data_IF_599314680674
#
_entry.id   IF_599314680674
#
_cell.length_a   1.000
_cell.length_b   1.000
_cell.length_c   1.000
_cell.angle_alpha   90.00
_cell.angle_beta   90.00
_cell.angle_gamma   90.00
#
_symmetry.space_group_name_H-M   'P 1'
#
loop_
_entity.id
_entity.type
_entity.pdbx_description
1 polymer ?
#
# COMPACT_ATOMS: atom_id res chain seq x y z
N UNK A 1 -6.69 10.32 37.25
CA UNK A 1 -7.83 10.30 35.58
C UNK A 1 -6.63 11.41 34.62
N UNK A 2 -6.57 10.88 33.59
CA UNK A 2 -6.01 11.20 32.58
C UNK A 2 -7.24 12.66 32.05
N UNK A 3 -6.66 13.68 32.17
CA UNK A 3 -7.49 14.89 30.97
C UNK A 3 -7.98 14.19 29.93
N UNK A 4 -9.03 14.95 29.73
CA UNK A 4 -10.17 14.19 28.13
C UNK A 4 -9.28 15.02 27.30
N UNK A 5 -9.30 14.51 26.10
CA UNK A 5 -8.25 15.01 25.01
C UNK A 5 -9.56 15.34 24.50
N UNK A 6 -9.31 17.27 24.55
CA UNK A 6 -9.72 18.32 23.72
C UNK A 6 -9.45 18.85 22.23
N UNK A 7 -9.78 17.86 21.04
CA UNK A 7 -9.01 18.50 20.18
C UNK A 7 -9.07 19.81 19.92
N UNK A 8 -7.49 20.54 19.73
CA UNK A 8 -7.45 22.05 19.16
C UNK A 8 -7.65 22.26 17.74
N UNK A 9 -9.30 22.60 17.77
CA UNK A 9 -10.05 22.57 16.17
C UNK A 9 -10.40 24.02 15.99
N UNK A 10 -8.79 24.86 16.06
CA UNK A 10 -8.85 26.32 15.54
C UNK A 10 -8.13 26.48 14.41
N UNK A 11 -8.86 26.17 13.39
CA UNK A 11 -8.89 26.71 12.01
C UNK A 11 -9.57 26.87 11.05
N UNK A 12 -10.24 27.77 10.68
CA UNK A 12 -11.54 27.86 9.57
C UNK A 12 -10.30 27.23 8.02
N UNK A 13 -8.82 26.86 7.82
CA UNK A 13 -8.33 26.93 6.87
C UNK A 13 -8.39 25.23 6.24
N UNK A 14 -8.94 24.33 6.56
CA UNK A 14 -9.63 23.09 6.52
C UNK A 14 -10.93 23.14 6.36
N UNK A 15 -11.79 23.50 6.54
CA UNK A 15 -13.18 23.99 6.16
C UNK A 15 -13.19 23.19 4.35
N UNK A 16 -14.06 22.72 4.32
CA UNK A 16 -14.55 21.96 2.91
C UNK A 16 -13.43 21.31 2.31
N UNK A 17 -12.38 20.10 3.18
CA UNK A 17 -11.07 19.64 2.66
C UNK A 17 -12.14 18.44 2.00
N UNK A 18 -12.87 17.69 2.23
CA UNK A 18 -13.38 16.71 1.72
C UNK A 18 -14.21 16.86 0.84
N UNK A 19 -14.85 18.21 0.39
CA UNK A 19 -15.67 18.75 -0.95
C UNK A 19 -14.41 19.24 -2.23
N UNK A 20 -13.66 19.44 -1.42
CA UNK A 20 -11.84 20.00 -2.13
C UNK A 20 -11.21 18.62 -3.37
N UNK A 21 -11.22 17.43 -2.08
CA UNK A 21 -10.73 15.93 -2.85
C UNK A 21 -11.67 15.71 -3.89
N UNK A 22 -13.45 15.88 -3.24
CA UNK A 22 -14.39 15.38 -3.98
C UNK A 22 -14.46 15.94 -5.78
N UNK A 23 -14.48 17.42 -5.68
CA UNK A 23 -13.92 17.85 -6.78
C UNK A 23 -12.46 17.84 -7.77
N UNK A 24 -11.76 17.44 -7.19
CA UNK A 24 -10.38 16.97 -7.79
C UNK A 24 -10.97 15.82 -8.28
N UNK A 25 -11.49 14.79 -7.45
CA UNK A 25 -11.91 13.42 -8.46
C UNK A 25 -13.13 13.53 -9.43
N UNK A 26 -13.95 14.64 -9.35
CA UNK A 26 -15.12 14.76 -9.92
C UNK A 26 -14.77 15.04 -11.29
N UNK A 27 -13.57 16.62 -10.91
CA UNK A 27 -13.36 17.39 -12.16
C UNK A 27 -11.83 17.32 -13.27
N UNK A 28 -11.21 16.52 -12.76
CA UNK A 28 -10.20 15.62 -13.26
C UNK A 28 -10.22 15.27 -14.71
N UNK A 29 -9.67 15.56 -15.79
CA UNK A 29 -9.70 14.63 -17.06
C UNK A 29 -8.43 14.45 -17.66
N UNK A 30 -8.61 13.28 -18.53
CA UNK A 30 -7.70 12.14 -19.17
C UNK A 30 -6.54 13.63 -19.85
N UNK A 31 -7.20 14.09 -20.18
CA UNK A 31 -6.03 15.14 -21.54
C UNK A 31 -5.69 16.41 -20.42
N UNK A 32 -5.91 16.41 -19.18
CA UNK A 32 -4.95 17.41 -18.31
C UNK A 32 -3.81 16.80 -17.66
N UNK A 33 -3.42 14.88 -17.78
CA UNK A 33 -2.26 14.66 -17.24
C UNK A 33 -1.28 14.75 -18.19
N UNK A 34 -0.36 15.38 -17.23
CA UNK A 34 0.92 14.85 -17.92
C UNK A 34 1.36 13.80 -18.71
N UNK A 35 1.91 13.84 -19.80
CA UNK A 35 1.97 12.66 -20.78
C UNK A 35 3.58 11.53 -19.70
N UNK A 36 4.01 12.24 -19.36
CA UNK A 36 5.17 11.15 -18.34
C UNK A 36 4.56 10.88 -17.19
N UNK A 37 3.62 11.13 -16.58
CA UNK A 37 2.62 10.30 -15.47
C UNK A 37 1.92 9.48 -16.09
N UNK A 38 1.44 9.80 -17.19
CA UNK A 38 0.21 8.44 -17.97
C UNK A 38 1.01 7.55 -18.16
N UNK A 39 2.84 7.41 -18.65
CA UNK A 39 3.70 6.31 -19.01
C UNK A 39 4.22 5.78 -17.99
N UNK A 40 4.00 6.64 -16.63
CA UNK A 40 4.51 6.18 -15.03
C UNK A 40 3.56 5.12 -14.83
N UNK A 41 2.42 5.66 -14.90
CA UNK A 41 1.22 5.24 -14.61
C UNK A 41 0.84 3.46 -15.29
N UNK A 42 1.30 3.45 -16.57
CA UNK A 42 1.15 2.28 -17.13
C UNK A 42 1.86 1.53 -16.93
N UNK A 43 3.32 1.83 -16.09
CA UNK A 43 4.23 0.56 -16.06
C UNK A 43 4.06 0.49 -14.55
N UNK A 44 3.50 0.94 -13.59
CA UNK A 44 2.66 0.23 -12.19
C UNK A 44 1.72 -0.61 -12.36
N UNK A 45 0.73 -0.28 -13.52
CA UNK A 45 -0.31 -1.14 -13.85
C UNK A 45 0.22 -2.60 -14.44
N UNK A 46 1.21 -2.14 -15.15
CA UNK A 46 2.00 -3.53 -15.99
C UNK A 46 2.06 -4.36 -15.06
N UNK A 47 3.19 -3.74 -13.82
CA UNK A 47 3.44 -4.57 -12.51
C UNK A 47 2.27 -5.10 -11.51
N UNK A 48 1.31 -4.53 -11.57
CA UNK A 48 0.33 -4.80 -10.20
C UNK A 48 -0.68 -5.51 -11.11
N UNK A 49 -0.75 -6.00 -12.71
CA UNK A 49 -1.14 -6.83 -13.27
C UNK A 49 -0.08 -8.41 -13.12
N UNK A 50 0.93 -8.50 -13.26
CA UNK A 50 1.54 -8.97 -13.26
C UNK A 50 1.91 -9.61 -11.81
N UNK A 51 1.88 -8.96 -10.96
CA UNK A 51 1.69 -9.13 -9.29
C UNK A 51 0.14 -10.20 -8.98
N UNK A 52 -1.14 -9.23 -9.77
CA UNK A 52 -2.30 -9.96 -8.96
C UNK A 52 -1.93 -11.51 -10.04
N UNK A 53 -1.47 -11.87 -11.33
CA UNK A 53 -1.02 -13.45 -11.55
C UNK A 53 -0.40 -14.30 -10.58
N UNK A 54 1.11 -13.45 -9.49
CA UNK A 54 1.75 -14.10 -9.13
C UNK A 54 1.13 -14.93 -8.07
N UNK A 55 0.12 -13.76 -7.23
CA UNK A 55 -0.93 -13.87 -6.03
C UNK A 55 -2.00 -14.52 -6.30
N UNK A 56 -2.12 -15.06 -7.48
CA UNK A 56 -3.57 -16.08 -7.43
C UNK A 56 -2.85 -17.62 -7.44
N UNK A 57 -1.48 -17.64 -7.22
CA UNK A 57 -1.35 -18.56 -7.16
C UNK A 57 -0.15 -18.72 -5.92
N UNK A 58 0.11 -18.01 -5.64
CA UNK A 58 0.05 -17.30 -4.00
C UNK A 58 -0.73 -18.92 -2.81
N UNK A 59 -0.52 -18.82 -1.55
CA UNK A 59 -0.97 -19.61 -0.70
C UNK A 59 -2.34 -18.52 -0.17
N UNK A 60 -2.01 -17.23 -0.27
CA UNK A 60 -3.31 -16.43 0.06
C UNK A 60 -4.42 -16.53 -0.99
N UNK A 61 -4.13 -16.60 -2.39
CA UNK A 61 -4.83 -16.80 -3.48
C UNK A 61 -6.01 -17.87 -3.37
N UNK A 62 -5.41 -19.48 -2.91
CA UNK A 62 -6.43 -20.24 -2.65
C UNK A 62 -7.13 -20.25 -1.82
N UNK A 63 -7.06 -19.27 -0.90
CA UNK A 63 -7.52 -19.13 0.57
C UNK A 63 -8.80 -17.81 0.13
N UNK A 64 -8.42 -17.61 -0.64
CA UNK A 64 -9.27 -16.07 -0.89
C UNK A 64 -10.20 -16.83 -2.24
N UNK A 65 -10.10 -17.61 -3.08
CA UNK A 65 -10.72 -18.28 -4.19
C UNK A 65 -11.70 -19.33 -3.64
N UNK A 66 -11.09 -20.03 -2.38
CA UNK A 66 -12.54 -21.00 -2.02
C UNK A 66 -13.13 -19.99 -0.94
N UNK A 67 -12.95 -18.91 -0.41
CA UNK A 67 -13.68 -17.74 0.22
C UNK A 67 -14.93 -16.61 -0.97
N UNK A 68 -14.45 -16.60 -1.76
CA UNK A 68 -14.81 -15.93 -3.12
C UNK A 68 -16.21 -17.20 -3.29
N UNK A 69 -16.08 -18.08 -3.60
CA UNK A 69 -16.79 -19.08 -4.66
C UNK A 69 -17.72 -19.50 -3.57
N UNK A 70 -17.59 -19.77 -2.32
CA UNK A 70 -18.75 -20.12 -1.60
C UNK A 70 -19.47 -18.69 -0.81
N UNK A 71 -19.37 -17.41 -1.50
CA UNK A 71 -19.93 -16.11 -1.02
C UNK A 71 -19.96 -15.59 -1.54
N UNK A 72 -19.94 -15.73 -2.65
CA UNK A 72 -20.09 -14.33 -4.33
C UNK A 72 -21.30 -14.75 -4.76
N UNK A 73 -21.77 -13.95 -5.51
CA UNK A 73 -22.63 -14.01 -6.77
C UNK A 73 -21.92 -14.26 -7.86
N UNK A 74 -22.40 -14.62 -8.98
CA UNK A 74 -21.62 -14.48 -10.45
C UNK A 74 -21.97 -12.70 -11.12
N UNK A 75 -20.94 -12.34 -11.54
CA UNK A 75 -20.99 -10.79 -11.79
C UNK A 75 -20.23 -10.86 -13.19
N UNK A 76 -19.94 -9.70 -13.73
CA UNK A 76 -19.24 -9.12 -14.56
C UNK A 76 -17.26 -9.08 -14.38
N UNK A 77 -17.21 -9.02 -13.14
CA UNK A 77 -15.49 -8.80 -12.72
C UNK A 77 -14.60 -9.72 -12.68
N UNK A 78 -13.56 -9.46 -13.39
CA UNK A 78 -12.50 -10.85 -13.31
C UNK A 78 -11.70 -10.78 -12.21
N UNK A 79 -11.83 -12.25 -11.26
CA UNK A 79 -10.42 -12.68 -10.83
C UNK A 79 -9.57 -12.91 -11.32
N UNK A 80 -8.33 -12.29 -11.41
CA UNK A 80 -7.41 -12.49 -11.83
C UNK A 80 -6.68 -13.67 -11.95
N UNK A 81 -6.09 -14.59 -13.17
CA UNK A 81 -5.77 -15.79 -12.21
C UNK A 81 -6.74 -17.33 -12.23
N UNK A 82 -8.05 -16.84 -12.44
CA UNK A 82 -8.96 -17.56 -12.36
C UNK A 82 -10.03 -17.36 -13.69
N UNK A 83 -10.76 -17.97 -13.73
CA UNK A 83 -11.92 -18.26 -14.63
C UNK A 83 -13.33 -17.64 -13.73
N UNK A 84 -13.57 -17.54 -12.56
CA UNK A 84 -14.46 -16.61 -11.90
C UNK A 84 -14.39 -14.90 -12.67
N UNK A 85 -15.81 -15.17 -12.58
CA UNK A 85 -16.34 -13.72 -13.05
C UNK A 85 -17.56 -13.63 -11.35
N UNK A 86 -17.43 -12.29 -10.92
CA UNK A 86 -17.61 -12.20 -9.85
C UNK A 86 -18.56 -10.82 -9.75
N UNK A 87 -19.27 -10.54 -8.20
CA UNK A 87 -19.98 -9.32 -8.15
C UNK A 87 -18.19 -8.54 -7.89
N UNK A 88 -18.04 -6.99 -8.63
CA UNK A 88 -17.46 -5.97 -8.63
C UNK A 88 -16.23 -5.98 -6.76
N UNK A 89 -16.96 -5.96 -6.11
CA UNK A 89 -16.34 -6.31 -4.52
C UNK A 89 -15.28 -7.18 -4.45
N UNK A 90 -15.71 -8.27 -4.76
CA UNK A 90 -15.15 -9.93 -4.60
C UNK A 90 -14.12 -9.69 -5.61
N UNK A 91 -14.13 -9.05 -6.79
CA UNK A 91 -13.24 -9.26 -7.31
C UNK A 91 -12.14 -8.14 -7.54
N UNK A 92 -12.08 -6.93 -6.44
CA UNK A 92 -11.78 -6.28 -5.69
C UNK A 92 -10.79 -6.63 -4.59
N UNK A 93 -11.47 -7.42 -4.05
CA UNK A 93 -10.84 -8.36 -2.90
C UNK A 93 -9.72 -9.00 -2.98
N UNK A 94 -10.29 -10.08 -4.35
CA UNK A 94 -8.93 -11.05 -4.65
C UNK A 94 -7.82 -10.48 -5.16
N UNK A 95 -7.98 -9.24 -6.40
CA UNK A 95 -7.29 -8.66 -7.17
C UNK A 95 -5.95 -8.28 -6.21
N UNK A 96 -6.61 -7.43 -5.21
CA UNK A 96 -6.01 -6.42 -4.67
C UNK A 96 -5.01 -7.15 -3.58
N UNK A 97 -5.85 -8.38 -3.17
CA UNK A 97 -4.82 -9.49 -1.76
C UNK A 97 -3.79 -10.08 -3.34
N UNK A 98 -4.02 -10.51 -3.79
CA UNK A 98 -2.97 -10.62 -4.93
C UNK A 98 -2.07 -10.13 -5.47
N UNK A 99 -2.31 -8.81 -5.78
CA UNK A 99 -0.97 -7.79 -5.90
C UNK A 99 -0.21 -7.48 -4.79
N UNK A 100 -0.84 -8.12 -3.66
CA UNK A 100 0.23 -7.68 -1.99
C UNK A 100 0.28 -8.91 -1.47
N UNK A 101 0.39 -9.73 -2.22
CA UNK A 101 0.94 -11.20 -1.29
C UNK A 101 2.05 -11.60 -1.75
N UNK A 102 3.11 -10.98 -2.51
CA UNK A 102 4.38 -11.29 -2.49
C UNK A 102 5.21 -10.24 -2.05
N UNK A 103 4.76 -8.92 -1.21
CA UNK A 103 4.87 -7.86 -0.51
C UNK A 103 6.29 -7.57 -2.19
N UNK A 104 5.95 -7.68 -3.35
CA UNK A 104 6.71 -7.49 -4.00
C UNK A 104 6.02 -5.68 -4.80
N UNK A 105 4.62 -5.49 -4.69
CA UNK A 105 4.10 -4.29 -5.23
C UNK A 105 4.50 -2.68 -5.15
N UNK A 106 4.42 -1.76 -5.89
CA UNK A 106 4.78 -0.66 -5.70
C UNK A 106 4.84 0.15 -4.15
N UNK A 107 5.81 1.16 -4.10
CA UNK A 107 5.62 1.99 -2.71
C UNK A 107 6.04 3.11 -3.04
N UNK A 108 4.90 4.22 -2.26
CA UNK A 108 5.75 5.67 -2.23
C UNK A 108 5.97 5.97 -0.49
N UNK A 109 7.62 6.19 -0.69
CA UNK A 109 8.11 6.79 0.43
C UNK A 109 8.40 7.85 0.29
N UNK A 110 6.94 8.72 1.25
CA UNK A 110 7.60 10.24 1.54
C UNK A 110 8.61 10.91 1.98
N UNK A 111 9.58 11.49 0.96
CA UNK A 111 11.12 12.03 1.17
C UNK A 111 11.19 14.04 1.60
N UNK A 112 11.05 13.85 2.77
CA UNK A 112 11.21 14.92 2.96
C UNK A 112 12.24 15.22 3.82
N UNK A 113 13.26 16.78 3.45
CA UNK A 113 14.58 16.65 4.23
C UNK A 113 14.66 16.75 5.91
N UNK A 114 13.87 16.66 6.51
CA UNK A 114 13.88 16.62 8.02
C UNK A 114 13.43 15.15 8.53
N UNK A 115 12.82 14.26 7.14
CA UNK A 115 12.16 12.51 7.33
C UNK A 115 12.32 11.67 7.16
N UNK A 116 13.61 10.68 7.87
CA UNK A 116 14.00 9.78 7.40
C UNK A 116 13.08 9.20 7.41
N UNK A 117 11.69 9.54 7.37
CA UNK A 117 10.72 8.26 7.67
C UNK A 117 9.47 8.78 6.74
N UNK A 118 9.38 7.89 5.73
CA UNK A 118 8.72 8.11 4.79
C UNK A 118 7.18 7.57 4.63
N UNK A 119 6.42 7.80 4.37
CA UNK A 119 4.97 7.11 4.25
C UNK A 119 5.14 5.97 3.37
N UNK A 120 4.99 4.81 4.01
CA UNK A 120 5.33 3.35 3.62
C UNK A 120 3.47 3.24 3.32
N UNK A 121 3.01 3.04 2.04
CA UNK A 121 1.60 3.32 1.25
C UNK A 121 2.13 2.28 0.05
N UNK A 122 1.24 1.41 -0.34
CA UNK A 122 1.49 0.70 -1.69
C UNK A 122 0.20 0.93 -2.26
N UNK A 123 0.75 2.07 -3.16
CA UNK A 123 -0.74 2.77 -3.68
C UNK A 123 -1.46 2.31 -4.58
N UNK A 124 -1.22 1.14 -5.71
CA UNK A 124 -1.44 0.54 -6.52
C UNK A 124 -2.49 -0.78 -6.05
N UNK A 125 -2.01 -1.26 -5.28
CA UNK A 125 -2.53 -2.81 -4.63
C UNK A 125 -4.26 -2.82 -4.03
N UNK A 126 -4.63 -1.30 -3.27
CA UNK A 126 -6.25 -0.74 -3.43
C UNK A 126 -6.80 -0.38 -4.69
N UNK A 127 -6.00 0.23 -5.27
CA UNK A 127 -6.94 1.39 -6.35
C UNK A 127 -7.02 0.46 -7.38
N UNK A 128 -5.93 -0.09 -8.13
CA UNK A 128 -5.86 -0.31 -9.16
C UNK A 128 -6.96 -1.33 -9.46
N UNK A 129 -7.11 -2.91 -8.31
CA UNK A 129 -7.93 -3.65 -8.52
C UNK A 129 -10.23 -3.26 -8.60
N UNK A 130 -9.90 -2.21 -7.55
CA UNK A 130 -11.38 -1.21 -7.45
C UNK A 130 -11.28 -0.73 -9.05
N UNK A 131 -10.53 0.02 -9.49
CA UNK A 131 -10.73 0.59 -10.74
C UNK A 131 -11.06 -0.53 -12.01
N UNK A 132 -10.19 -1.70 -11.47
CA UNK A 132 -10.15 -2.33 -13.05
C UNK A 132 -12.11 -3.38 -12.90
N UNK A 133 -12.42 -3.47 -11.42
CA UNK A 133 -13.43 -4.28 -11.48
C UNK A 133 -14.50 -3.00 -11.61
N UNK A 134 -14.71 -2.30 -11.66
CA UNK A 134 -15.55 -1.40 -11.94
C UNK A 134 -15.50 -0.69 -13.68
N UNK A 135 -14.70 -0.68 -13.97
CA UNK A 135 -14.12 -0.28 -15.45
C UNK A 135 -14.73 -1.79 -16.24
N UNK A 136 -14.67 -2.97 -16.00
CA UNK A 136 -14.85 -3.96 -16.46
C UNK A 136 -16.79 -3.56 -16.19
N UNK A 137 -17.34 -3.97 -15.26
CA UNK A 137 -18.89 -3.54 -15.00
C UNK A 137 -19.32 -2.61 -16.27
N UNK A 138 -18.55 -1.21 -15.64
CA UNK A 138 -18.96 0.20 -16.67
C UNK A 138 -18.53 -0.15 -18.04
N UNK A 139 -17.79 -0.94 -18.31
CA UNK A 139 -17.56 -0.94 -20.23
C UNK A 139 -16.77 0.35 -20.30
N UNK A 140 -15.47 0.66 -19.56
CA UNK A 140 -14.89 1.77 -19.73
C UNK A 140 -13.88 1.86 -20.93
N UNK A 141 -13.48 2.57 -21.41
CA UNK A 141 -11.91 2.62 -22.03
C UNK A 141 -10.91 2.89 -21.36
N UNK A 142 -9.45 2.80 -22.29
CA UNK A 142 -8.24 2.54 -21.42
C UNK A 142 -7.89 4.23 -20.79
N UNK A 143 -8.67 5.44 -21.59
CA UNK A 143 -8.27 6.80 -20.81
C UNK A 143 -8.96 7.02 -19.47
N UNK A 144 -10.19 6.84 -19.58
CA UNK A 144 -11.22 6.51 -18.25
C UNK A 144 -10.47 5.65 -17.62
N UNK A 145 -10.12 4.83 -17.27
CA UNK A 145 -9.41 3.62 -16.59
C UNK A 145 -8.16 4.31 -16.11
N UNK A 146 -7.39 5.00 -16.47
CA UNK A 146 -5.91 5.32 -16.34
C UNK A 146 -6.55 6.64 -15.34
N UNK A 147 -7.23 7.76 -15.88
CA UNK A 147 -7.66 8.48 -15.47
C UNK A 147 -8.16 8.20 -13.58
N UNK A 148 -9.29 7.56 -13.35
CA UNK A 148 -9.66 6.85 -12.38
C UNK A 148 -8.44 6.63 -11.25
N UNK A 149 -7.32 5.77 -12.19
CA UNK A 149 -6.62 4.85 -11.46
C UNK A 149 -5.44 6.32 -11.03
N UNK A 150 -4.78 7.02 -11.41
CA UNK A 150 -4.42 8.13 -11.51
C UNK A 150 -4.50 8.86 -10.27
N UNK A 151 -5.75 9.28 -10.25
CA UNK A 151 -6.72 10.29 -9.38
C UNK A 151 -7.19 9.44 -7.78
N UNK A 152 -7.25 8.26 -7.85
CA UNK A 152 -7.41 7.42 -7.23
C UNK A 152 -5.90 7.40 -5.71
N UNK A 153 -5.15 7.14 -6.87
CA UNK A 153 -3.38 6.65 -6.08
C UNK A 153 -3.26 7.93 -6.02
N UNK A 154 -3.29 9.29 -6.26
CA UNK A 154 -2.90 10.38 -6.08
C UNK A 154 -3.94 11.04 -4.97
N UNK A 155 -5.47 10.69 -4.57
CA UNK A 155 -6.24 10.53 -3.37
C UNK A 155 -5.15 10.19 -2.38
N UNK A 156 -4.76 8.84 -2.43
CA UNK A 156 -4.17 8.07 -1.36
C UNK A 156 -2.64 8.56 -1.02
N UNK A 157 -1.95 8.82 -1.92
CA UNK A 157 -1.14 9.16 -1.38
C UNK A 157 -0.77 10.77 -0.92
N UNK A 158 -1.37 11.60 -0.99
CA UNK A 158 -1.38 13.12 -0.43
C UNK A 158 -2.65 13.05 1.18
N UNK A 159 -3.41 11.95 1.19
CA UNK A 159 -4.12 12.01 2.38
C UNK A 159 -3.04 11.34 3.44
N UNK A 160 -2.24 10.17 3.23
CA UNK A 160 -1.53 9.34 3.56
C UNK A 160 -0.20 10.41 4.25
N UNK A 161 0.09 11.37 3.23
CA UNK A 161 1.11 12.39 3.63
C UNK A 161 0.78 13.27 4.91
N UNK A 162 -0.24 13.62 4.44
CA UNK A 162 -1.36 14.40 5.43
C UNK A 162 -0.64 14.30 6.97
N UNK A 163 -1.45 12.74 7.25
CA UNK A 163 -1.43 11.96 8.19
C UNK A 163 0.44 11.69 8.66
N UNK A 164 1.13 11.86 8.05
CA UNK A 164 2.26 11.08 8.20
C UNK A 164 3.39 11.97 9.25
N UNK A 165 4.02 11.04 10.45
CA UNK A 165 4.41 9.89 10.27
C UNK A 165 3.38 9.05 11.40
N UNK A 166 2.21 10.15 12.35
CA UNK A 166 1.77 9.58 13.45
C UNK A 166 0.93 8.05 12.88
N UNK A 167 0.24 8.67 11.76
CA UNK A 167 -0.66 7.33 11.24
C UNK A 167 -0.03 5.81 11.91
N UNK A 168 1.65 5.82 10.99
CA UNK A 168 1.50 4.55 10.79
C UNK A 168 2.49 4.13 12.22
N UNK A 169 2.96 4.96 13.54
CA UNK A 169 3.35 4.97 14.24
C UNK A 169 2.25 4.25 15.24
N UNK A 170 1.31 5.03 15.29
CA UNK A 170 0.09 4.27 16.42
C UNK A 170 -0.29 2.84 15.64
N UNK A 171 0.40 2.26 14.60
CA UNK A 171 0.25 0.77 14.37
C UNK A 171 -0.82 0.69 13.81
N UNK A 172 -1.25 1.62 12.17
CA UNK A 172 -2.15 1.57 11.27
C UNK A 172 -1.16 1.39 9.75
N UNK A 173 -1.52 -0.05 9.48
CA UNK A 173 -1.31 0.47 7.60
C UNK A 173 -2.22 1.00 6.60
N UNK A 174 -1.12 1.88 6.34
CA UNK A 174 -1.54 3.19 5.43
C UNK A 174 -1.92 2.79 3.55
N UNK A 175 -1.35 1.88 3.75
CA UNK A 175 -1.84 0.91 2.01
C UNK A 175 -3.53 0.74 2.50
N UNK A 176 -3.79 -0.12 3.71
CA UNK A 176 -4.98 -0.32 3.84
C UNK A 176 -6.15 1.06 4.22
N UNK A 177 -5.31 1.61 5.22
CA UNK A 177 -6.96 2.71 5.46
C UNK A 177 -6.88 3.90 4.47
N UNK A 178 -5.88 4.64 4.43
CA UNK A 178 -5.31 5.38 2.75
C UNK A 178 -6.21 4.78 1.31
N UNK A 179 -5.77 3.45 0.86
CA UNK A 179 -6.02 2.89 -0.18
C UNK A 179 -7.56 2.40 -0.19
N UNK A 180 -8.33 2.29 1.18
CA UNK A 180 -9.67 2.39 1.14
C UNK A 180 -10.21 3.76 0.52
N UNK A 181 -9.53 5.02 0.91
CA UNK A 181 -10.17 5.91 0.07
C UNK A 181 -9.84 6.21 -1.03
N UNK A 182 -8.60 5.74 -1.90
CA UNK A 182 -8.30 5.36 -2.57
C UNK A 182 -9.44 4.86 -3.97
N UNK A 183 -9.65 3.77 -3.48
CA UNK A 183 -10.10 2.94 -4.26
C UNK A 183 -11.93 3.22 -4.48
N UNK A 184 -12.55 3.83 -3.07
CA UNK A 184 -13.64 4.89 -3.52
C UNK A 184 -13.68 6.25 -4.43
N UNK A 185 -12.62 6.35 -4.24
CA UNK A 185 -12.34 7.56 -5.49
C UNK A 185 -11.88 6.94 -6.64
N UNK A 186 -11.55 6.47 -6.95
CA UNK A 186 -11.44 5.45 -8.69
C UNK A 186 -12.71 4.95 -9.33
N UNK A 187 -13.58 4.08 -7.65
CA UNK A 187 -14.83 3.55 -7.93
C UNK A 187 -15.82 4.72 -8.26
N UNK A 188 -16.00 5.84 -7.46
CA UNK A 188 -17.00 6.77 -7.73
C UNK A 188 -16.52 7.71 -8.98
N UNK A 189 -15.47 8.11 -9.48
CA UNK A 189 -14.71 8.44 -10.44
C UNK A 189 -15.02 7.81 -12.28
N UNK A 190 -15.51 6.21 -12.37
CA UNK A 190 -15.71 5.24 -12.85
C UNK A 190 -17.78 5.67 -12.80
N UNK A 191 -17.94 5.93 -11.93
CA UNK A 191 -19.44 5.94 -11.89
C UNK A 191 -20.34 7.20 -12.22
N UNK A 192 -19.68 7.54 -12.47
CA UNK A 192 -19.37 9.14 -13.13
C UNK A 192 -20.79 10.03 -11.69
N UNK A 193 -20.05 9.82 -10.16
CA UNK A 193 -21.18 10.52 -9.44
C UNK A 193 -20.26 12.03 -9.45
N UNK A 194 -21.17 12.82 -8.43
CA UNK A 194 -21.18 14.06 -8.05
C UNK A 194 -20.44 14.54 -7.29
N UNK A 195 -20.24 15.33 -7.18
CA UNK A 195 -19.35 16.02 -5.56
C UNK A 195 -19.71 15.48 -4.12
N UNK A 196 -21.01 15.26 -4.50
CA UNK A 196 -21.91 15.13 -2.50
C UNK A 196 -21.56 14.03 -2.75
N UNK A 197 -22.12 12.90 -4.03
CA UNK A 197 -21.72 11.45 -3.83
C UNK A 197 -20.64 10.80 -3.59
N UNK A 198 -19.67 11.58 -4.21
CA UNK A 198 -18.43 11.24 -4.07
C UNK A 198 -17.28 11.90 -2.82
N UNK A 199 -18.06 12.37 -1.90
CA UNK A 199 -18.17 13.40 -0.71
C UNK A 199 -18.37 12.21 -0.02
N UNK A 200 -19.73 11.64 0.14
CA UNK A 200 -20.47 10.18 0.82
C UNK A 200 -19.77 8.76 0.66
N UNK A 201 -19.28 8.68 -0.69
CA UNK A 201 -18.65 7.71 -1.01
C UNK A 201 -17.34 7.89 0.20
N UNK A 202 -16.43 8.67 0.19
CA UNK A 202 -15.53 8.55 0.60
C UNK A 202 -15.79 8.58 2.16
N UNK A 203 -16.54 9.42 2.80
CA UNK A 203 -17.47 9.24 4.04
C UNK A 203 -17.79 8.06 4.47
N UNK A 204 -18.34 6.91 3.41
CA UNK A 204 -18.09 5.87 3.57
C UNK A 204 -17.11 4.80 4.43
N UNK A 205 -16.75 4.45 2.82
CA UNK A 205 -14.71 4.34 2.83
C UNK A 205 -14.31 4.40 3.76
N UNK A 206 -14.15 5.71 4.49
CA UNK A 206 -13.63 5.80 5.71
C UNK A 206 -13.75 5.31 6.64
N UNK A 207 -14.88 5.28 7.08
CA UNK A 207 -15.41 4.08 8.31
C UNK A 207 -15.52 2.89 7.83
N UNK A 208 -15.34 2.22 6.90
CA UNK A 208 -14.81 0.81 6.63
C UNK A 208 -13.30 0.65 6.92
N UNK A 209 -12.49 1.74 6.62
CA UNK A 209 -11.06 1.95 6.41
C UNK A 209 -10.10 1.02 8.40
N UNK A 210 -9.73 0.05 7.93
CA UNK A 210 -8.97 -0.81 8.97
C UNK A 210 -7.46 -1.06 8.47
N UNK A 211 -7.15 -1.96 9.23
CA UNK A 211 -5.67 -2.60 9.09
C UNK A 211 -4.83 -2.12 9.77
N UNK A 212 -3.84 -3.30 10.59
CA UNK A 212 -3.28 -3.11 11.39
C UNK A 212 -2.02 -4.07 11.45
N UNK A 213 -0.70 -3.09 11.54
CA UNK A 213 0.76 -3.80 11.34
C UNK A 213 1.25 -4.61 12.02
N UNK A 214 0.79 -4.73 13.42
CA UNK A 214 1.13 -6.39 13.36
C UNK A 214 0.78 -7.77 13.11
N UNK A 215 0.08 -7.34 12.32
CA UNK A 215 -0.19 -8.29 11.32
C UNK A 215 0.48 -8.50 10.10
N UNK A 216 1.97 -8.15 10.28
CA UNK A 216 3.21 -7.84 9.41
C UNK A 216 4.08 -9.18 9.55
N UNK A 217 4.14 -9.99 8.58
CA UNK A 217 4.36 -11.48 8.67
C UNK A 217 3.71 -12.96 8.73
N UNK A 218 2.72 -12.20 8.56
CA UNK A 218 0.87 -12.98 7.98
C UNK A 218 -0.04 -12.90 6.75
N UNK A 219 -0.57 -13.85 6.87
CA UNK A 219 -1.83 -13.33 5.26
C UNK A 219 -2.39 -12.66 5.51
N UNK A 220 -2.73 -12.23 6.98
CA UNK A 220 -3.38 -10.93 6.70
C UNK A 220 -2.86 -9.32 6.46
N UNK A 221 -1.69 -9.63 6.29
CA UNK A 221 -0.88 -8.33 5.79
C UNK A 221 -1.82 -7.90 4.22
N UNK A 222 -1.36 -9.05 3.34
CA UNK A 222 -2.08 -8.56 1.78
C UNK A 222 -3.50 -8.89 1.82
N UNK A 223 -4.37 -9.09 2.86
CA UNK A 223 -5.65 -9.21 2.83
C UNK A 223 -6.29 -7.57 2.79
N UNK A 224 -5.27 -6.55 3.90
CA UNK A 224 -5.78 -5.51 4.30
C UNK A 224 -6.07 -4.65 2.97
N UNK A 225 -4.88 -4.89 1.60
CA UNK A 225 -5.15 -4.04 0.19
C UNK A 225 -6.33 -4.53 -0.17
N UNK A 226 -6.63 -5.75 -0.76
CA UNK A 226 -7.69 -6.39 -1.05
C UNK A 226 -8.98 -5.80 -0.06
N UNK A 227 -8.97 -5.94 0.83
CA UNK A 227 -10.63 -5.49 1.76
C UNK A 227 -10.42 -4.04 1.62
N UNK A 228 -9.09 -3.11 2.05
CA UNK A 228 -9.07 -1.50 1.29
C UNK A 228 -9.78 -1.45 -0.08
N UNK A 229 -9.52 -1.88 -0.70
CA UNK A 229 -10.07 -2.08 -2.63
C UNK A 229 -11.65 -2.76 -2.70
N UNK A 230 -12.39 -3.61 -1.98
CA UNK A 230 -13.58 -3.91 -1.63
C UNK A 230 -14.11 -2.83 -1.28
N UNK A 231 -13.24 -2.39 0.10
CA UNK A 231 -14.49 -1.37 0.89
C UNK A 231 -14.46 -0.13 0.28
N UNK A 232 -14.30 0.12 -0.67
CA UNK A 232 -14.18 1.44 -1.71
C UNK A 232 -15.23 1.05 -2.46
N UNK A 233 -15.43 0.00 -3.13
CA UNK A 233 -16.14 -0.63 -3.89
C UNK A 233 -17.77 -0.36 -3.24
N UNK A 234 -17.92 -0.99 -2.09
CA UNK A 234 -19.04 -1.35 -1.37
C UNK A 234 -19.40 0.27 -0.61
N UNK A 235 -18.30 1.49 -0.89
CA UNK A 235 -19.05 2.00 -0.29
C UNK A 235 -19.65 3.53 -1.65
N UNK A 236 -18.97 2.78 -2.42
CA UNK A 236 -19.94 3.45 -3.60
C UNK A 236 -21.25 2.84 -3.88
N UNK A 237 -21.33 1.63 -4.04
CA UNK A 237 -22.68 0.79 -4.28
C UNK A 237 -23.62 1.24 -3.39
N UNK A 238 -23.35 1.58 -2.07
CA UNK A 238 -24.18 2.04 -0.99
C UNK A 238 -24.53 3.21 -1.53
N UNK A 239 -24.05 4.19 -1.68
CA UNK A 239 -24.47 5.67 -2.19
C UNK A 239 -25.17 5.64 -3.26
N UNK A 240 -24.71 4.57 -4.26
CA UNK A 240 -25.42 4.27 -5.19
C UNK A 240 -26.72 4.07 -5.36
N UNK A 241 -27.10 3.49 -4.13
CA UNK A 241 -29.07 3.10 -3.17
C UNK A 241 -29.03 4.60 -3.08
N UNK A 242 -28.59 5.94 -2.37
CA UNK A 242 -29.15 6.68 -1.35
C UNK A 242 -28.76 6.75 -0.01
N UNK A 243 -27.53 5.27 -0.19
CA UNK A 243 -26.92 5.54 1.53
C UNK A 243 -26.76 7.01 1.72
N UNK A 244 -26.85 7.73 3.03
CA UNK A 244 -26.15 8.82 3.13
C UNK A 244 -25.42 8.83 3.87
N UNK A 245 -24.07 9.97 4.08
CA UNK A 245 -23.15 10.20 4.55
C UNK A 245 -22.98 11.71 5.18
N UNK A 246 -21.81 11.45 5.70
CA UNK A 246 -21.29 13.53 6.49
C UNK A 246 -20.54 13.81 4.80
N UNK A 247 -20.52 15.55 4.48
CA UNK A 247 -19.57 15.57 3.87
C UNK A 247 -18.85 16.10 4.17
N UNK A 248 -18.04 16.00 5.08
CA UNK A 248 -16.71 16.31 6.17
C UNK A 248 -15.94 15.51 6.89
N UNK A 249 -16.23 13.52 6.02
CA UNK A 249 -15.27 12.71 6.67
C UNK A 249 -13.59 13.23 7.17
N UNK A 250 -13.07 13.91 6.05
CA UNK A 250 -11.81 14.31 6.42
C UNK A 250 -11.63 15.58 7.95
N UNK A 251 -11.98 16.48 7.13
CA UNK A 251 -11.42 17.52 8.27
C UNK A 251 -12.08 17.44 9.91
N UNK A 252 -13.50 16.85 9.80
CA UNK A 252 -14.04 16.74 10.86
C UNK A 252 -13.21 16.45 12.05
N UNK A 253 -13.80 17.19 13.34
CA UNK A 253 -13.64 16.64 14.86
C UNK A 253 -13.06 14.89 15.16
N UNK A 254 -14.26 14.24 14.58
CA UNK A 254 -14.18 13.51 14.89
C UNK A 254 -14.40 12.03 13.44
N UNK A 255 -13.16 12.82 12.67
CA UNK A 255 -13.48 12.27 11.26
C UNK A 255 -12.31 11.72 10.64
N UNK A 256 -11.84 11.28 9.62
CA UNK A 256 -10.55 10.66 9.37
C UNK A 256 -9.45 11.31 9.91
N UNK A 257 -8.83 12.07 9.69
CA UNK A 257 -7.63 12.46 9.80
C UNK A 257 -7.04 12.51 11.50
N UNK A 258 -8.38 13.06 11.89
CA UNK A 258 -8.46 13.15 13.58
C UNK A 258 -8.29 11.45 14.28
N UNK A 259 -8.90 10.24 13.70
CA UNK A 259 -9.49 9.75 14.46
C UNK A 259 -7.55 8.78 14.24
N UNK A 260 -7.66 8.69 12.81
CA UNK A 260 -6.45 7.73 12.40
C UNK A 260 -4.99 8.50 12.75
N UNK A 261 -4.92 9.93 12.62
CA UNK A 261 -3.49 10.25 12.46
C UNK A 261 -3.54 11.50 13.67
N UNK A 262 -4.46 11.75 14.39
CA UNK A 262 -4.26 12.81 15.65
C UNK A 262 -4.16 14.26 15.23
N UNK A 263 -4.89 14.63 13.68
CA UNK A 263 -4.52 15.59 12.57
C UNK A 263 -4.06 15.40 11.74
N UNK A 264 -3.53 16.58 10.91
CA UNK A 264 -3.30 16.64 9.54
C UNK A 264 -2.44 17.77 9.28
N UNK A 265 -1.68 17.73 8.06
CA UNK A 265 -0.91 19.27 7.28
C UNK A 265 -2.15 19.02 6.58
N UNK A 266 -2.23 20.35 6.44
CA UNK A 266 -3.61 20.75 5.31
C UNK A 266 -2.20 20.96 3.70
N UNK A 267 -1.02 21.10 3.96
CA UNK A 267 -0.55 21.45 3.04
C UNK A 267 -0.51 20.38 2.10
N UNK A 268 -0.38 19.38 2.77
CA UNK A 268 0.02 18.46 1.84
C UNK A 268 -0.86 17.98 0.81
N UNK A 269 -2.00 18.35 1.28
CA UNK A 269 -3.40 18.55 0.07
C UNK A 269 -3.55 19.44 -0.55
N UNK A 270 -4.36 20.48 0.45
CA UNK A 270 -4.99 21.75 0.09
C UNK A 270 -3.77 22.22 -1.91
N UNK A 271 -4.02 22.23 -2.86
CA UNK A 271 -3.30 22.61 -3.72
C UNK A 271 -2.10 21.83 -4.17
N UNK A 272 -1.62 20.44 -3.75
CA UNK A 272 -0.74 19.80 -4.20
C UNK A 272 -2.00 18.33 -4.56
N UNK A 273 -3.10 18.12 -4.37
CA UNK A 273 -3.79 16.89 -5.56
C UNK A 273 -3.35 17.41 -7.66
N UNK A 274 -2.71 16.28 -8.04
CA UNK A 274 -2.54 16.49 -9.19
C UNK A 274 -1.22 18.09 -9.58
N UNK A 275 -0.94 18.02 -8.70
CA UNK A 275 0.14 19.26 -9.00
C UNK A 275 1.26 19.29 -7.64
N UNK A 276 1.96 18.86 -7.93
CA UNK A 276 3.10 17.92 -8.79
C UNK A 276 1.82 15.78 -8.23
N UNK A 277 1.63 15.19 -9.75
CA UNK A 277 1.38 14.14 -9.76
C UNK A 277 2.27 12.74 -8.70
N UNK A 278 1.64 12.53 -7.72
CA UNK A 278 2.84 11.57 -6.87
C UNK A 278 3.59 10.27 -7.78
N UNK A 279 2.99 9.82 -8.86
CA UNK A 279 4.18 9.17 -9.53
C UNK A 279 5.47 9.96 -10.31
N UNK A 280 5.24 11.25 -10.47
CA UNK A 280 6.22 12.55 -10.80
C UNK A 280 6.94 12.76 -9.55
N UNK A 281 6.23 13.08 -8.28
CA UNK A 281 7.15 14.09 -7.36
C UNK A 281 6.49 13.68 -6.46
N UNK A 282 6.88 13.26 -5.03
CA UNK A 282 7.99 12.44 -4.87
C UNK A 282 8.49 11.23 -5.73
N UNK A 283 7.92 10.55 -6.61
CA UNK A 283 7.33 9.11 -7.10
C UNK A 283 6.96 8.21 -6.20
N UNK A 284 7.04 6.99 -7.08
CA UNK A 284 6.27 5.67 -6.54
C UNK A 284 7.25 4.75 -7.06
N UNK A 285 7.55 3.59 -6.10
CA UNK A 285 9.07 2.43 -6.39
C UNK A 285 8.42 1.77 -6.75
N UNK A 286 9.08 1.03 -8.11
CA UNK A 286 8.51 -0.29 -8.71
C UNK A 286 9.63 -1.50 -7.80
N UNK A 287 9.28 -2.71 -6.66
CA UNK A 287 10.19 -2.99 -5.70
C UNK A 287 11.06 -3.80 -6.52
N UNK A 288 12.34 -3.72 -6.28
CA UNK A 288 13.61 -4.93 -7.06
C UNK A 288 13.37 -6.27 -6.25
N UNK A 289 12.66 -6.07 -5.20
CA UNK A 289 12.82 -7.69 -4.33
C UNK A 289 11.37 -7.64 -3.77
N UNK A 290 10.68 -8.73 -3.64
CA UNK A 290 9.60 -9.01 -2.99
C UNK A 290 9.99 -9.44 -1.19
N UNK A 291 9.64 -7.90 -0.57
CA UNK A 291 10.05 -7.87 0.71
C UNK A 291 9.71 -6.26 1.37
N UNK A 292 9.63 -6.49 2.54
CA UNK A 292 9.65 -4.54 3.15
C UNK A 292 10.65 -3.62 2.65
N UNK A 293 10.21 -2.68 1.83
CA UNK A 293 11.14 -1.72 0.93
C UNK A 293 12.23 -1.02 1.50
N UNK A 294 12.07 -1.31 3.32
CA UNK A 294 13.30 -0.77 3.76
C UNK A 294 14.46 -1.84 4.15
N UNK A 295 14.24 -3.28 3.53
CA UNK A 295 15.39 -3.95 3.10
C UNK A 295 16.00 -3.80 2.25
N UNK A 296 15.67 -3.01 1.18
CA UNK A 296 16.26 -2.80 -0.47
C UNK A 296 17.24 -1.81 -0.77
N UNK A 297 17.74 -0.54 0.47
CA UNK A 297 18.90 -0.11 0.15
C UNK A 297 19.90 -1.43 0.77
N UNK A 298 20.00 -1.72 2.36
CA UNK A 298 20.90 -3.15 2.65
C UNK A 298 21.20 -3.76 1.78
N UNK A 299 19.73 -4.14 0.89
CA UNK A 299 20.21 -5.25 -0.45
C UNK A 299 20.70 -4.52 -1.15
N UNK A 300 20.98 -3.81 -2.03
CA UNK A 300 21.30 -3.68 -2.76
C UNK A 300 22.93 -3.43 -2.64
N UNK A 301 23.32 -2.66 -1.50
CA UNK A 301 24.71 -2.75 -1.09
C UNK A 301 25.16 -3.88 -0.28
N UNK A 302 24.44 -4.97 -0.03
CA UNK A 302 25.17 -6.58 0.18
C UNK A 302 25.37 -6.98 -1.53
N UNK A 303 24.47 -6.78 -2.17
CA UNK A 303 24.80 -7.23 -3.70
C UNK A 303 26.18 -6.22 -4.46
N UNK A 304 25.87 -5.32 -4.16
CA UNK A 304 27.44 -4.60 -5.03
C UNK A 304 28.59 -4.75 -4.28
N UNK A 305 28.70 -5.09 -2.82
CA UNK A 305 29.77 -5.43 -1.74
C UNK A 305 30.52 -7.33 -2.70
N UNK A 306 28.90 -8.41 -2.22
CA UNK A 306 29.10 -9.63 -2.46
C UNK A 306 29.86 -9.66 -4.57
N UNK A 307 29.25 -8.98 -4.87
CA UNK A 307 30.08 -8.90 -6.74
C UNK A 307 30.82 -8.38 -6.37
N UNK A 308 31.62 -7.02 -5.79
CA UNK A 308 32.58 -6.19 -6.30
C UNK A 308 34.22 -7.42 -5.20
N UNK A 309 33.63 -7.87 -4.61
CA UNK A 309 34.53 -8.47 -3.93
C UNK A 309 34.99 -10.19 -3.99
N UNK A 310 34.05 -10.56 -4.33
CA UNK A 310 33.33 -12.24 -4.66
C UNK A 310 33.47 -12.94 -3.32
N UNK A 311 32.81 -12.21 -2.70
CA UNK A 311 32.47 -12.85 -1.01
C UNK A 311 31.59 -14.63 -1.15
N UNK A 312 32.08 -15.09 -0.47
CA UNK A 312 31.80 -16.50 -0.52
C UNK A 312 31.20 -16.53 1.25
N UNK A 313 29.78 -17.32 0.97
CA UNK A 313 29.11 -17.40 2.43
C UNK A 313 30.18 -17.99 3.43
N UNK A 314 30.95 -18.95 3.12
CA UNK A 314 32.32 -19.46 4.12
C UNK A 314 32.72 -18.64 4.56
N UNK A 315 32.97 -17.36 3.62
CA UNK A 315 34.18 -16.54 4.34
C UNK A 315 33.62 -15.48 4.99
N UNK A 316 32.09 -15.59 5.59
CA UNK A 316 31.83 -13.98 6.49
C UNK A 316 31.63 -14.70 8.05
N UNK A 317 32.37 -13.76 8.54
CA UNK A 317 32.69 -13.79 9.84
C UNK A 317 31.24 -13.40 10.81
N UNK A 318 30.81 -12.15 10.05
CA UNK A 318 29.93 -11.39 10.21
C UNK A 318 28.93 -10.46 9.89
N UNK A 319 28.10 -9.77 9.74
CA UNK A 319 27.69 -9.11 9.22
C UNK A 319 26.97 -7.84 10.05
N UNK A 320 27.35 -6.64 10.25
CA UNK A 320 26.37 -5.58 10.88
C UNK A 320 25.83 -4.63 9.89
N UNK A 321 24.29 -4.54 10.08
CA UNK A 321 23.85 -3.66 9.26
C UNK A 321 23.21 -2.32 10.41
N UNK A 322 24.09 -1.35 10.09
CA UNK A 322 23.38 0.02 10.66
C UNK A 322 22.32 0.28 9.65
N UNK A 323 20.94 0.70 10.45
CA UNK A 323 20.04 1.46 9.93
C UNK A 323 19.30 2.66 10.84
N UNK A 324 18.46 3.05 10.72
CA UNK A 324 17.85 3.70 11.40
C UNK A 324 16.42 3.51 12.47
N UNK A 325 16.18 4.17 13.27
CA UNK A 325 15.35 3.31 14.32
C UNK A 325 14.13 2.88 14.21
N UNK A 326 14.00 3.54 12.72
CA UNK A 326 12.43 3.51 12.17
C UNK A 326 12.53 1.91 11.43
N UNK A 327 13.31 1.44 10.68
CA UNK A 327 13.43 0.17 10.27
C UNK A 327 13.15 -1.08 11.06
N UNK A 328 13.67 -1.17 12.12
CA UNK A 328 13.47 -2.17 13.19
C UNK A 328 11.98 -2.27 13.85
N UNK A 329 11.38 -1.08 13.80
CA UNK A 329 9.81 -0.77 13.81
C UNK A 329 8.97 -1.60 12.54
N UNK A 330 9.48 -1.50 11.63
CA UNK A 330 8.84 -2.79 10.54
C UNK A 330 9.47 -3.51 10.03
N UNK A 331 10.92 -4.00 10.24
CA UNK A 331 11.09 -5.19 9.81
C UNK A 331 11.40 -5.82 11.51
N UNK A 332 10.31 -6.43 11.79
CA UNK A 332 10.39 -7.27 13.03
C UNK A 332 10.46 -8.68 13.77
N UNK A 333 11.18 -9.43 12.19
CA UNK A 333 11.46 -10.90 12.56
C UNK A 333 12.70 -10.95 12.08
N UNK A 334 13.19 -11.46 13.34
CA UNK A 334 14.79 -11.00 13.23
C UNK A 334 15.06 -12.89 12.93
N UNK A 335 14.44 -13.74 13.50
CA UNK A 335 14.62 -15.45 12.55
C UNK A 335 13.35 -15.91 12.11
N UNK A 336 13.11 -15.92 10.67
CA UNK A 336 11.95 -16.20 10.38
C UNK A 336 11.92 -17.65 10.06
N UNK A 337 10.65 -18.18 10.23
CA UNK A 337 10.50 -19.68 9.85
C UNK A 337 9.65 -19.97 8.39
N UNK A 338 8.73 -18.88 7.90
CA UNK A 338 7.84 -18.52 6.90
C UNK A 338 8.06 -17.40 6.20
N UNK A 339 7.71 -17.72 4.58
CA UNK A 339 7.70 -16.98 4.02
C UNK A 339 7.11 -15.09 4.00
N UNK A 340 5.92 -15.43 5.02
CA UNK A 340 5.85 -14.19 5.23
C UNK A 340 6.50 -13.48 6.29
N UNK A 341 7.08 -13.81 7.34
CA UNK A 341 7.97 -13.77 8.20
C UNK A 341 9.43 -12.89 7.46
N UNK A 342 9.56 -13.74 6.60
CA UNK A 342 11.06 -13.92 5.70
C UNK A 342 10.52 -12.18 5.22
N UNK A 343 9.66 -12.08 4.12
CA UNK A 343 9.26 -10.73 4.23
C UNK A 343 9.66 -9.37 4.89
N UNK A 344 9.91 -9.19 5.94
CA UNK A 344 9.74 -8.34 6.99
C UNK A 344 10.79 -8.83 7.72
N UNK A 345 12.25 -9.38 6.99
CA UNK A 345 13.42 -9.57 8.06
C UNK A 345 14.63 -9.02 7.69
N UNK A 346 15.22 -8.17 7.92
CA UNK A 346 16.79 -7.58 7.39
C UNK A 346 17.68 -8.47 7.28
N UNK A 347 17.61 -9.42 8.00
CA UNK A 347 18.65 -10.52 8.74
C UNK A 347 18.53 -11.75 7.45
N UNK A 348 17.18 -12.12 7.36
CA UNK A 348 16.49 -12.78 6.04
C UNK A 348 17.24 -12.34 4.83
N UNK A 349 16.96 -10.81 5.02
CA UNK A 349 17.20 -10.12 3.36
C UNK A 349 18.46 -10.20 2.87
N UNK A 350 19.67 -10.23 4.21
CA UNK A 350 21.00 -10.12 3.86
C UNK A 350 21.19 -11.27 3.84
N UNK A 351 20.97 -12.47 4.11
CA UNK A 351 21.96 -13.96 4.15
C UNK A 351 21.45 -14.34 3.24
N UNK A 352 20.11 -14.61 2.61
CA UNK A 352 19.48 -15.02 1.27
C UNK A 352 20.45 -14.43 0.13
N UNK A 353 21.02 -12.80 0.04
CA UNK A 353 21.90 -12.22 -1.40
C UNK A 353 23.52 -12.91 -0.83
N UNK A 354 23.73 -13.63 0.63
CA UNK A 354 25.17 -13.85 0.74
C UNK A 354 25.48 -15.24 0.17
N UNK A 355 24.06 -16.03 0.41
CA UNK A 355 24.14 -17.72 0.17
C UNK A 355 23.41 -18.04 -1.56
N UNK A 356 23.00 -16.77 -1.65
CA UNK A 356 22.35 -17.03 -3.50
C UNK A 356 22.15 -16.34 -4.64
N UNK A 357 23.35 -14.71 -3.93
CA UNK A 357 23.24 -13.51 -4.88
C UNK A 357 22.13 -13.02 -5.52
N UNK A 358 21.22 -13.44 -4.90
CA UNK A 358 19.95 -13.03 -5.48
C UNK A 358 18.32 -13.17 -4.77
N UNK A 359 17.37 -12.51 -4.66
CA UNK A 359 16.17 -12.16 -3.56
C UNK A 359 15.32 -12.18 -4.14
N UNK A 360 14.60 -13.19 -5.08
CA UNK A 360 13.18 -13.23 -5.69
C UNK A 360 12.52 -14.07 -5.31
N UNK A 361 11.35 -14.44 -6.00
CA UNK A 361 9.84 -15.13 -5.17
C UNK A 361 10.21 -16.21 -4.65
N UNK A 362 10.92 -17.07 -5.66
CA UNK A 362 11.55 -18.27 -4.78
C UNK A 362 12.47 -18.38 -3.94
N UNK A 363 13.44 -17.10 -3.67
CA UNK A 363 13.57 -17.12 -2.55
C UNK A 363 13.37 -17.01 -1.07
N UNK A 364 12.08 -16.53 -1.05
CA UNK A 364 11.54 -16.14 0.30
C UNK A 364 10.25 -17.53 0.13
N UNK A 365 10.40 -18.56 -0.70
CA UNK A 365 9.59 -19.72 -0.17
C UNK A 365 9.93 -20.64 1.21
N UNK A 366 8.88 -20.89 1.86
CA UNK A 366 8.98 -21.90 3.22
C UNK A 366 10.40 -22.69 2.97
N UNK A 367 10.18 -23.93 1.75
CA UNK A 367 10.77 -24.51 1.48
C UNK A 367 12.73 -24.05 1.40
N UNK A 368 12.89 -22.73 0.93
CA UNK A 368 14.01 -22.06 0.77
C UNK A 368 14.21 -21.57 2.44
N UNK A 369 13.72 -20.76 3.16
CA UNK A 369 13.91 -20.42 4.39
C UNK A 369 14.48 -21.02 5.45
N UNK A 370 13.86 -22.26 5.03
CA UNK A 370 14.08 -23.32 6.22
C UNK A 370 15.42 -24.54 5.93
N UNK A 371 16.01 -23.74 4.79
CA UNK A 371 17.53 -24.98 4.34
C UNK A 371 18.62 -24.50 5.51
N UNK A 372 19.10 -25.46 6.09
CA UNK A 372 20.39 -25.04 7.15
C UNK A 372 21.39 -24.23 6.80
N UNK A 373 21.80 -23.87 5.18
CA UNK A 373 22.62 -22.86 4.71
C UNK A 373 22.42 -21.38 5.20
N UNK A 374 20.77 -20.72 4.88
CA UNK A 374 20.45 -19.71 4.99
C UNK A 374 20.23 -19.56 6.62
N UNK A 375 20.10 -20.64 7.44
CA UNK A 375 19.48 -20.40 9.14
C UNK A 375 20.99 -20.56 9.60
N UNK A 376 22.44 -20.81 9.48
CA UNK A 376 23.33 -20.74 9.95
C UNK A 376 23.72 -19.25 9.20
N UNK A 377 24.00 -18.17 8.41
CA UNK A 377 23.80 -17.49 7.96
C UNK A 377 22.81 -16.29 8.51
N UNK A 378 22.05 -16.48 9.02
CA UNK A 378 21.35 -16.08 10.22
C UNK A 378 21.94 -15.54 11.25
N UNK A 379 22.31 -16.69 11.54
CA UNK A 379 23.40 -16.35 13.20
C UNK A 379 24.38 -15.46 13.03
N UNK A 380 24.57 -15.20 11.73
CA UNK A 380 25.69 -14.53 12.19
C UNK A 380 25.63 -12.41 11.11
N UNK A 381 24.18 -12.45 11.62
CA UNK A 381 23.53 -11.52 10.92
C UNK A 381 22.72 -10.24 12.35
N UNK A 382 23.62 -9.24 12.57
CA UNK A 382 23.20 -8.70 13.27
C UNK A 382 22.56 -6.93 12.74
N UNK A 383 21.31 -6.47 13.46
CA UNK A 383 21.24 -5.25 13.12
C UNK A 383 20.31 -4.52 13.71
N UNK A 384 21.42 -3.00 14.30
CA UNK A 384 21.59 -2.69 15.12
C UNK A 384 21.01 -1.04 14.31
N UNK A 385 20.59 -0.25 15.64
CA UNK A 385 19.89 1.19 15.31
C UNK A 385 21.48 2.36 15.05
N UNK A 386 21.88 2.49 13.98
CA UNK A 386 23.17 3.73 14.00
C UNK A 386 23.35 4.66 14.81
N UNK A 387 22.01 5.26 15.49
CA UNK A 387 21.91 5.88 16.16
C UNK A 387 22.72 5.88 17.70
N UNK A 388 22.17 4.17 18.64
CA UNK A 388 22.76 3.94 19.44
C UNK A 388 24.57 3.34 19.71
N UNK A 389 24.85 3.09 18.40
CA UNK A 389 26.85 2.82 18.39
C UNK A 389 27.33 4.29 18.17
N UNK A 390 26.25 5.48 17.60
CA UNK A 390 27.48 6.76 18.17
C UNK A 390 27.24 7.49 19.12
N UNK A 391 26.77 6.15 20.52
CA UNK A 391 26.79 7.04 21.56
C UNK A 391 27.78 6.09 22.55
N UNK A 392 27.93 5.29 21.98
CA UNK A 392 29.45 4.12 22.76
C UNK A 392 30.70 4.68 22.48
#
# INVERSE_FOLDING_TARGET
>A
MGKAYTPNIKSDKGKNLTKYVAQFVKNNKFNSIPKNVVELAKKHILDGFGLALSGSVARTGDYLFKHIKNNSAKGRATVIGSKMKVTSRFAALANGTGIHSDDYDDTQLAVQKDRVYGLLTHPTAPCLPSAYAEGELKKINGKDFLNAYLVGVDVECKVSEAMSPRHYQHGFHSTSTCGTLASAAAAAKIRGYNVSQIQQSLAVAASLSAGLRENFGTMTKPLHAGRAAESGVVACDLVGLGWSATDKILESPRGFFQAHGGGYNLNSIKGQLGRPWTFSKPGVSIKPHPCGSLTHPGMTKMLELILKHDIKPQDVVKVDVGTNHNMQNALIHHRPTNEFQAKFSMEYSMAILLVQRRAYIPEYQDKRINKPDVQNMLCLLYTSDAADELSR
#
